data_IF_867472961692
#
_entry.id   IF_867472961692
#
_cell.length_a   1.000
_cell.length_b   1.000
_cell.length_c   1.000
_cell.angle_alpha   90.00
_cell.angle_beta   90.00
_cell.angle_gamma   90.00
#
_symmetry.space_group_name_H-M   'P 1'
#
loop_
_entity.id
_entity.type
_entity.pdbx_description
1 polymer ?
#
# COMPACT_ATOMS: atom_id res chain seq x y z
N UNK A 1 9.99 -13.50 19.27
CA UNK A 1 9.39 -12.79 18.29
C UNK A 1 8.34 -11.58 18.28
N UNK A 2 7.56 -11.81 19.77
CA UNK A 2 6.94 -10.19 20.18
C UNK A 2 7.92 -9.37 20.41
N UNK A 3 8.71 -9.07 20.14
CA UNK A 3 9.68 -7.80 20.41
C UNK A 3 9.65 -7.11 19.02
N UNK A 4 9.99 -8.13 17.60
CA UNK A 4 9.91 -7.72 16.44
C UNK A 4 8.84 -7.02 16.33
N UNK A 5 7.63 -7.73 16.42
CA UNK A 5 6.33 -6.99 16.07
C UNK A 5 5.98 -5.82 16.87
N UNK A 6 6.73 -5.28 17.99
CA UNK A 6 6.18 -4.24 19.07
C UNK A 6 7.24 -2.95 17.92
N UNK A 7 8.27 -3.21 17.35
CA UNK A 7 8.98 -2.14 16.47
C UNK A 7 8.37 -1.27 16.18
N UNK A 8 8.11 0.08 16.37
CA UNK A 8 8.14 0.69 15.56
C UNK A 8 8.14 1.13 14.21
N UNK A 9 7.27 1.74 13.41
CA UNK A 9 6.52 1.22 11.66
C UNK A 9 7.51 1.65 10.69
N UNK A 10 8.95 3.53 11.81
CA UNK A 10 9.56 4.20 11.11
C UNK A 10 10.93 3.23 11.01
N UNK A 11 10.94 2.20 11.49
CA UNK A 11 12.52 1.35 11.78
C UNK A 11 12.15 0.19 10.83
N UNK A 12 11.07 -0.19 10.01
CA UNK A 12 11.00 -0.82 8.80
C UNK A 12 11.53 -0.25 7.32
N UNK A 13 12.21 -0.79 6.73
CA UNK A 13 12.79 -0.34 5.44
C UNK A 13 11.86 0.14 4.21
N UNK A 14 12.15 1.54 4.42
CA UNK A 14 11.42 1.91 3.41
C UNK A 14 10.59 2.77 4.37
N UNK A 15 10.23 3.18 5.31
CA UNK A 15 9.09 3.68 5.79
C UNK A 15 10.56 5.40 6.58
N UNK A 16 10.37 6.41 5.79
CA UNK A 16 11.01 7.25 6.66
C UNK A 16 9.99 8.32 7.37
N UNK A 17 10.18 8.84 8.36
CA UNK A 17 9.60 9.64 9.28
C UNK A 17 8.60 10.36 8.75
N UNK A 18 8.47 11.02 7.32
CA UNK A 18 7.14 11.32 6.69
C UNK A 18 6.42 10.06 6.29
N UNK A 19 6.52 9.05 6.15
CA UNK A 19 5.33 7.85 6.02
C UNK A 19 5.04 7.50 7.30
N UNK A 20 5.88 7.74 8.14
CA UNK A 20 5.99 7.07 9.44
C UNK A 20 4.98 8.07 10.20
N UNK A 21 5.08 8.86 9.75
CA UNK A 21 3.62 10.34 10.49
C UNK A 21 2.39 9.85 9.61
N UNK A 22 2.07 9.73 8.20
CA UNK A 22 1.05 9.53 7.40
C UNK A 22 0.03 7.98 8.48
N UNK A 23 0.82 6.98 8.24
CA UNK A 23 0.61 5.62 9.28
C UNK A 23 0.05 5.78 10.49
N UNK A 24 0.78 6.27 11.35
CA UNK A 24 0.57 6.83 12.51
C UNK A 24 -1.16 7.84 12.55
N UNK A 25 -1.34 8.70 11.55
CA UNK A 25 -2.63 9.61 11.39
C UNK A 25 -3.47 8.16 11.16
N UNK A 26 -3.48 6.84 11.14
CA UNK A 26 -4.30 6.07 10.50
C UNK A 26 -4.15 4.90 11.18
N UNK A 27 -3.58 5.20 12.47
CA UNK A 27 -4.12 3.87 13.93
C UNK A 27 -2.43 2.99 13.42
N UNK A 28 -1.40 3.15 12.56
CA UNK A 28 -0.51 1.77 12.20
C UNK A 28 0.93 2.60 13.11
N UNK A 29 1.50 1.92 14.32
CA UNK A 29 1.78 2.15 15.41
C UNK A 29 3.37 1.47 15.16
N UNK A 30 2.94 0.46 14.78
CA UNK A 30 4.42 -1.00 15.04
C UNK A 30 4.05 -1.75 13.88
N UNK A 31 5.06 -2.73 13.48
CA UNK A 31 5.40 -3.60 12.89
C UNK A 31 3.96 -4.70 12.63
N UNK A 32 3.07 -4.96 13.78
CA UNK A 32 1.92 -5.72 13.72
C UNK A 32 0.62 -4.94 13.31
N UNK A 33 1.11 -3.92 13.79
CA UNK A 33 -0.31 -2.40 13.02
C UNK A 33 -0.04 -3.01 11.47
N UNK A 34 0.91 -2.48 10.66
CA UNK A 34 1.47 -2.83 9.39
C UNK A 34 0.83 -4.23 8.56
N UNK A 35 1.20 -5.25 9.56
CA UNK A 35 0.70 -6.60 9.28
C UNK A 35 -0.40 -6.58 9.17
N UNK A 36 -0.90 -6.25 10.11
CA UNK A 36 -2.53 -6.49 9.52
C UNK A 36 -3.32 -4.95 8.94
N UNK A 37 -2.55 -4.16 8.42
CA UNK A 37 -3.30 -3.12 8.08
C UNK A 37 -3.60 -3.72 6.36
N UNK A 38 -4.38 -3.96 6.36
CA UNK A 38 -4.73 -4.69 5.08
C UNK A 38 -5.19 -3.75 3.89
N UNK A 39 -5.31 -4.21 2.74
CA UNK A 39 -5.19 -3.23 1.66
C UNK A 39 -7.32 -3.07 1.20
N UNK A 40 -7.78 -1.55 1.21
CA UNK A 40 -9.36 -1.56 0.83
C UNK A 40 -9.34 -2.19 -0.70
N UNK A 41 -8.47 -2.47 -1.51
CA UNK A 41 -8.75 -2.71 -2.97
C UNK A 41 -7.58 -3.22 -3.40
N UNK A 42 -7.35 -4.45 -4.01
CA UNK A 42 -6.59 -4.93 -4.78
C UNK A 42 -6.66 -4.70 -6.39
N UNK A 43 -5.86 -4.36 -6.79
CA UNK A 43 -6.25 -3.35 -8.22
C UNK A 43 -5.48 -4.52 -9.32
N UNK A 44 -6.22 -5.58 -10.28
CA UNK A 44 -5.64 -6.62 -10.83
C UNK A 44 -4.90 -5.32 -12.04
N UNK A 45 -3.85 -5.77 -12.28
CA UNK A 45 -3.22 -4.81 -13.99
C UNK A 45 -2.20 -6.25 -14.52
N UNK A 46 -3.16 -7.44 -14.35
CA UNK A 46 -2.61 -8.56 -15.28
C UNK A 46 -3.50 -8.19 -16.88
N UNK A 47 -4.48 -7.27 -17.18
CA UNK A 47 -4.98 -7.34 -18.37
C UNK A 47 -4.53 -5.74 -18.22
N UNK A 48 -4.21 -5.48 -19.86
CA UNK A 48 -3.10 -4.45 -20.12
C UNK A 48 -4.43 -4.15 -21.58
N UNK A 49 -4.84 -2.71 -21.90
CA UNK A 49 -5.79 -2.49 -23.26
C UNK A 49 -4.65 -1.37 -23.97
N UNK A 50 -4.39 -0.92 -25.40
CA UNK A 50 -4.29 0.12 -25.62
C UNK A 50 -5.51 1.24 -24.94
N UNK A 51 -4.44 2.36 -25.36
CA UNK A 51 -5.59 3.56 -25.17
C UNK A 51 -6.40 3.80 -26.14
N UNK A 52 -6.22 3.55 -27.19
CA UNK A 52 -7.60 3.67 -28.16
C UNK A 52 -8.44 2.47 -27.60
N UNK A 53 -8.46 1.74 -27.31
CA UNK A 53 -9.69 0.90 -27.06
C UNK A 53 -10.00 0.84 -25.54
N UNK A 54 -9.63 2.02 -24.63
CA UNK A 54 -10.18 2.09 -23.51
C UNK A 54 -11.12 2.44 -23.24
N UNK A 55 -12.09 1.47 -22.52
CA UNK A 55 -13.65 2.36 -22.32
C UNK A 55 -13.90 3.32 -22.03
N UNK A 56 -15.27 3.93 -21.72
CA UNK A 56 -15.28 5.35 -21.04
C UNK A 56 -15.73 4.32 -19.94
N UNK A 57 -15.67 5.16 -18.70
CA UNK A 57 -16.11 4.85 -17.36
C UNK A 57 -15.73 3.38 -16.71
N UNK A 58 -14.85 2.60 -17.03
CA UNK A 58 -13.94 1.55 -16.53
C UNK A 58 -12.46 1.91 -16.33
N UNK A 59 -11.92 1.70 -15.00
CA UNK A 59 -10.50 1.53 -14.72
C UNK A 59 -10.23 0.09 -15.53
N UNK A 60 -8.71 0.89 -16.04
CA UNK A 60 -8.20 -0.14 -17.43
C UNK A 60 -6.88 -0.11 -16.79
N UNK A 61 -6.11 -0.61 -17.21
CA UNK A 61 -4.03 -0.86 -17.33
C UNK A 61 -4.20 -0.16 -18.47
N UNK A 62 -3.36 0.61 -18.81
CA UNK A 62 -2.46 0.85 -19.86
C UNK A 62 -0.99 1.23 -20.12
N UNK A 63 -0.92 0.43 -20.98
CA UNK A 63 0.92 0.63 -21.01
C UNK A 63 1.42 0.95 -22.33
N UNK A 64 2.50 1.92 -22.41
CA UNK A 64 3.26 2.42 -23.59
C UNK A 64 3.94 3.37 -22.74
#
# INVERSE_FOLDING_TARGET
MDELLRTPVQFVKGIGPKRAEALRSVGVETLEDLLYHIPRRYLDRSTICSIGEAPSAREVTVVG
#
